data_IF_170307854412
#
_entry.id   IF_170307854412
#
_cell.length_a   1.000
_cell.length_b   1.000
_cell.length_c   1.000
_cell.angle_alpha   90.00
_cell.angle_beta   90.00
_cell.angle_gamma   90.00
#
_symmetry.space_group_name_H-M   'P 1'
#
loop_
_entity.id
_entity.type
_entity.pdbx_description
1 polymer ?
#
# COMPACT_ATOMS: atom_id res chain seq x y z
N UNK A 1 -25.01 1.71 11.62
CA UNK A 1 -24.41 2.80 10.95
C UNK A 1 -23.67 4.01 11.64
N UNK A 2 -22.59 3.86 10.98
CA UNK A 2 -20.96 4.07 11.38
C UNK A 2 -21.20 5.69 12.08
N UNK A 3 -21.07 6.65 13.32
CA UNK A 3 -20.99 8.24 13.27
C UNK A 3 -19.88 8.69 13.26
N UNK A 4 -19.58 9.51 12.62
CA UNK A 4 -18.35 9.88 12.37
C UNK A 4 -18.15 11.34 12.64
N UNK A 5 -17.25 12.07 13.67
CA UNK A 5 -17.21 13.36 13.95
C UNK A 5 -16.75 13.98 13.07
N UNK A 6 -16.49 15.48 12.12
CA UNK A 6 -16.02 16.08 11.52
C UNK A 6 -15.62 17.42 12.32
N UNK A 7 -14.35 17.62 12.55
CA UNK A 7 -13.43 18.60 12.68
C UNK A 7 -12.72 19.27 12.49
N UNK A 8 -13.25 20.61 11.70
CA UNK A 8 -12.11 21.86 11.25
C UNK A 8 -12.43 23.18 11.41
N UNK A 9 -11.72 23.34 11.15
CA UNK A 9 -12.24 25.41 11.32
C UNK A 9 -12.91 25.64 9.66
N UNK A 10 -12.71 24.62 8.61
CA UNK A 10 -13.15 24.99 7.22
C UNK A 10 -14.27 24.33 6.64
N UNK A 11 -15.57 25.23 7.20
CA UNK A 11 -17.07 24.85 6.37
C UNK A 11 -17.30 24.36 5.37
N UNK A 12 -16.48 24.81 4.24
CA UNK A 12 -16.64 24.52 3.42
C UNK A 12 -15.92 22.94 3.27
N UNK A 13 -14.95 22.18 4.08
CA UNK A 13 -14.26 21.25 4.13
C UNK A 13 -15.55 20.31 4.67
N UNK A 14 -16.08 20.73 5.94
CA UNK A 14 -16.67 20.35 6.84
C UNK A 14 -18.24 19.65 5.95
N UNK A 15 -18.65 20.45 4.75
CA UNK A 15 -19.81 20.19 3.93
C UNK A 15 -19.60 19.51 3.20
N UNK A 16 -18.66 19.66 2.64
CA UNK A 16 -18.55 18.80 1.10
C UNK A 16 -18.25 17.20 1.48
N UNK A 17 -17.60 16.98 3.13
CA UNK A 17 -17.06 15.67 3.04
C UNK A 17 -18.29 15.33 3.81
N UNK A 18 -19.09 15.65 4.83
CA UNK A 18 -20.63 15.42 5.43
C UNK A 18 -21.48 14.95 4.17
N UNK A 19 -21.69 15.52 2.92
CA UNK A 19 -22.33 15.13 1.61
C UNK A 19 -22.23 13.90 1.55
N UNK A 20 -20.58 13.60 1.24
CA UNK A 20 -20.45 12.18 0.56
C UNK A 20 -20.18 11.33 1.04
N UNK A 21 -20.31 11.61 2.62
CA UNK A 21 -20.19 10.13 3.13
C UNK A 21 -21.36 10.12 3.67
N UNK A 22 -22.63 10.84 3.96
CA UNK A 22 -23.95 10.73 3.93
C UNK A 22 -24.41 9.80 3.19
N UNK A 23 -24.00 10.04 1.51
CA UNK A 23 -24.27 9.52 0.70
C UNK A 23 -23.59 7.95 0.43
N UNK A 24 -22.53 7.96 1.32
CA UNK A 24 -22.37 5.94 1.27
C UNK A 24 -22.53 5.89 3.05
N UNK A 25 -23.83 6.12 3.62
CA UNK A 25 -24.50 5.54 4.85
C UNK A 25 -23.79 5.98 6.07
N UNK A 26 -23.01 7.12 6.10
CA UNK A 26 -22.21 7.34 7.35
C UNK A 26 -23.30 8.84 8.01
N UNK A 27 -23.31 8.29 8.99
CA UNK A 27 -23.83 9.79 9.87
C UNK A 27 -22.96 10.01 10.59
N UNK A 28 -22.80 11.85 10.20
CA UNK A 28 -22.03 12.30 10.52
C UNK A 28 -22.30 13.97 11.21
N UNK A 29 -21.53 14.16 12.37
CA UNK A 29 -21.22 15.30 12.92
C UNK A 29 -20.27 16.13 13.29
N UNK A 30 -20.88 17.61 12.73
CA UNK A 30 -19.97 18.48 12.65
C UNK A 30 -19.24 19.39 13.84
N UNK A 31 -18.65 19.68 13.65
CA UNK A 31 -17.78 20.85 14.92
C UNK A 31 -17.23 21.71 14.00
N UNK A 32 -16.81 22.88 14.49
CA UNK A 32 -15.88 24.14 14.02
C UNK A 32 -15.17 24.30 14.92
N UNK A 33 -15.10 23.95 16.49
CA UNK A 33 -14.05 24.00 17.51
C UNK A 33 -13.71 22.73 17.95
N UNK A 34 -12.59 22.76 18.68
CA UNK A 34 -12.55 21.47 19.58
C UNK A 34 -13.50 21.34 20.95
N UNK A 35 -14.04 22.37 21.21
CA UNK A 35 -14.67 22.46 22.66
C UNK A 35 -16.33 21.90 22.06
N UNK A 36 -16.98 22.79 20.96
CA UNK A 36 -17.84 21.64 20.42
C UNK A 36 -17.90 20.26 19.70
N UNK A 37 -16.64 19.62 19.49
CA UNK A 37 -15.48 18.37 19.42
C UNK A 37 -16.77 17.89 20.07
N UNK A 38 -15.45 18.32 21.56
CA UNK A 38 -16.05 17.63 23.25
C UNK A 38 -17.19 17.41 23.53
N UNK A 39 -18.17 18.32 23.28
CA UNK A 39 -19.36 18.14 23.70
C UNK A 39 -20.47 16.91 22.72
N UNK A 40 -20.22 16.87 21.61
CA UNK A 40 -20.39 15.55 21.06
C UNK A 40 -19.82 14.25 21.31
N UNK A 41 -18.17 14.60 21.62
CA UNK A 41 -17.58 13.22 21.75
C UNK A 41 -18.82 12.59 23.68
N UNK A 42 -18.75 13.76 24.03
CA UNK A 42 -19.79 12.90 25.61
C UNK A 42 -21.32 13.16 25.29
N UNK A 43 -21.98 13.46 24.21
CA UNK A 43 -23.34 13.18 23.71
C UNK A 43 -23.91 11.71 22.82
N UNK A 44 -23.01 11.63 22.04
CA UNK A 44 -22.89 10.65 21.01
C UNK A 44 -21.88 9.57 21.18
N UNK A 45 -22.49 8.38 21.04
CA UNK A 45 -21.43 7.50 20.91
C UNK A 45 -20.36 7.40 19.04
N UNK A 46 -19.41 8.06 19.57
CA UNK A 46 -18.86 8.02 18.09
C UNK A 46 -17.81 6.97 17.60
N UNK A 47 -17.87 6.38 16.57
CA UNK A 47 -16.85 5.16 15.84
C UNK A 47 -15.78 5.96 15.29
N UNK A 48 -15.64 6.82 14.51
CA UNK A 48 -14.08 7.70 14.50
C UNK A 48 -14.39 9.50 14.23
N UNK A 49 -13.33 9.83 14.29
CA UNK A 49 -13.07 11.33 14.28
C UNK A 49 -12.60 11.71 13.18
N UNK A 50 -12.56 12.89 12.06
CA UNK A 50 -11.68 13.09 11.01
C UNK A 50 -11.56 15.07 11.44
N UNK A 51 -9.86 15.02 11.18
CA UNK A 51 -9.75 16.18 12.13
C UNK A 51 -8.24 16.77 11.69
N UNK A 52 -8.74 18.50 11.38
CA UNK A 52 -7.33 18.76 10.56
C UNK A 52 -6.39 18.77 11.34
N UNK A 53 -5.21 19.01 10.08
CA UNK A 53 -3.55 18.87 11.30
C UNK A 53 -3.84 20.23 11.68
N UNK A 54 -4.27 21.32 12.43
CA UNK A 54 -4.67 22.32 13.69
C UNK A 54 -4.70 21.65 14.57
N UNK A 55 -5.59 20.31 14.60
CA UNK A 55 -6.18 19.61 15.71
C UNK A 55 -6.16 18.65 16.36
N UNK A 56 -4.65 17.94 15.79
CA UNK A 56 -4.00 16.76 15.45
C UNK A 56 -3.48 16.36 17.28
N UNK A 57 -3.38 17.34 18.37
CA UNK A 57 -3.43 16.87 19.57
C UNK A 57 -4.77 16.55 20.63
N UNK A 58 -5.64 16.37 20.06
CA UNK A 58 -6.82 16.14 20.64
C UNK A 58 -7.53 14.70 20.53
N UNK A 59 -6.66 14.30 21.70
CA UNK A 59 -6.97 13.14 22.10
C UNK A 59 -8.78 13.00 22.45
N UNK A 60 -9.25 12.50 21.42
CA UNK A 60 -10.63 12.06 21.97
C UNK A 60 -11.37 10.68 22.07
N UNK A 61 -9.99 9.81 22.40
CA UNK A 61 -9.86 8.43 22.56
C UNK A 61 -11.11 7.58 21.65
N UNK A 62 -11.18 8.05 20.62
CA UNK A 62 -11.75 7.35 19.31
C UNK A 62 -10.97 7.32 18.13
N UNK A 63 -11.15 6.71 17.09
CA UNK A 63 -9.86 6.32 16.31
C UNK A 63 -10.30 7.51 15.25
N UNK A 64 -8.94 8.53 15.22
CA UNK A 64 -8.92 9.60 14.16
C UNK A 64 -8.28 9.93 13.11
N UNK A 65 -8.94 10.28 12.36
CA UNK A 65 -8.03 10.57 10.71
C UNK A 65 -7.65 12.09 10.35
N UNK A 66 -6.67 12.14 10.19
CA UNK A 66 -6.04 13.65 9.96
C UNK A 66 -6.05 14.16 8.83
N UNK A 67 -6.76 15.09 8.34
CA UNK A 67 -6.56 15.60 6.92
C UNK A 67 -5.90 17.33 6.97
N UNK A 68 -4.50 17.62 6.03
CA UNK A 68 -3.88 18.37 5.59
C UNK A 68 -3.90 18.90 4.15
N UNK A 69 -4.05 19.91 4.29
CA UNK A 69 -3.88 21.09 2.69
C UNK A 69 -2.62 20.81 2.67
N UNK A 70 -1.71 20.79 3.18
CA UNK A 70 0.12 21.05 2.83
C UNK A 70 0.62 19.61 3.75
N UNK A 71 0.53 18.82 2.68
CA UNK A 71 1.02 17.49 3.55
C UNK A 71 2.85 17.03 3.27
N UNK A 72 2.87 17.32 4.78
CA UNK A 72 5.02 17.52 5.06
C UNK A 72 4.67 16.29 6.23
N UNK A 73 6.37 15.89 6.03
CA UNK A 73 6.56 14.29 6.65
C UNK A 73 6.68 14.95 8.06
N UNK A 74 6.41 16.02 8.44
CA UNK A 74 6.81 15.86 10.07
C UNK A 74 5.67 16.33 10.33
N UNK A 75 4.54 16.63 10.05
CA UNK A 75 3.09 16.63 10.79
C UNK A 75 2.61 15.46 10.36
N UNK A 76 2.63 14.06 9.08
CA UNK A 76 2.26 13.09 9.14
C UNK A 76 2.87 12.27 10.32
N UNK A 77 3.98 12.55 10.70
CA UNK A 77 4.11 11.77 11.35
C UNK A 77 4.14 12.26 13.23
N UNK A 78 3.96 13.39 13.13
CA UNK A 78 3.56 13.87 14.69
C UNK A 78 2.21 13.32 15.13
N UNK A 79 0.97 13.54 13.86
CA UNK A 79 -0.05 12.87 13.61
C UNK A 79 -0.35 11.52 14.05
N UNK A 80 0.66 10.77 13.24
CA UNK A 80 0.97 9.22 14.11
C UNK A 80 1.39 8.51 15.64
N UNK A 81 2.04 9.62 16.02
CA UNK A 81 2.30 9.76 16.86
C UNK A 81 0.96 10.18 18.04
N UNK A 82 0.51 10.98 18.03
CA UNK A 82 -0.69 11.61 18.45
C UNK A 82 -1.64 10.31 18.29
N UNK A 83 -1.51 9.40 18.01
CA UNK A 83 -2.58 8.23 17.98
C UNK A 83 -3.55 7.86 16.52
N UNK A 84 -3.38 9.36 16.13
CA UNK A 84 -3.78 9.30 14.41
C UNK A 84 -3.55 7.70 14.01
N UNK A 85 -4.73 7.39 12.75
CA UNK A 85 -5.05 5.85 12.34
C UNK A 85 -4.62 6.26 10.93
N UNK A 86 -4.76 7.36 10.35
CA UNK A 86 -4.26 7.52 8.70
C UNK A 86 -4.02 9.56 8.64
N UNK A 87 -3.24 9.59 8.06
CA UNK A 87 -3.12 11.29 7.64
C UNK A 87 -3.39 10.78 5.73
N UNK A 88 -4.71 12.04 5.59
CA UNK A 88 -4.71 11.91 4.06
C UNK A 88 -4.55 13.67 3.92
N UNK A 89 -3.91 13.97 2.38
CA UNK A 89 -3.78 15.24 2.24
C UNK A 89 -5.29 15.69 1.29
N UNK A 90 -4.81 17.17 0.62
CA UNK A 90 -5.98 17.71 0.07
C UNK A 90 -5.19 17.32 -1.13
N UNK A 91 -5.71 17.37 -2.62
CA UNK A 91 -7.34 16.93 -2.73
C UNK A 91 -7.81 15.56 -2.12
N UNK A 92 -8.77 15.09 -1.55
CA UNK A 92 -8.94 13.89 -0.46
C UNK A 92 -9.39 12.42 -1.36
N UNK A 93 -8.07 12.03 -1.14
CA UNK A 93 -8.71 10.77 -1.93
C UNK A 93 -9.94 9.89 -0.92
N UNK A 94 -10.99 9.92 -1.37
CA UNK A 94 -11.87 9.27 -0.91
C UNK A 94 -12.20 8.17 -0.83
N UNK A 95 -11.43 7.49 -1.98
CA UNK A 95 -11.89 5.83 -1.98
C UNK A 95 -10.84 5.38 -0.56
N UNK A 96 -9.74 5.93 -0.44
CA UNK A 96 -8.55 5.91 0.79
C UNK A 96 -9.41 5.95 2.09
N UNK A 97 -9.89 7.36 2.19
CA UNK A 97 -10.86 7.65 3.73
C UNK A 97 -11.97 6.63 3.45
N UNK A 98 -12.57 6.10 2.96
CA UNK A 98 -14.23 5.50 2.86
C UNK A 98 -13.38 3.45 3.13
N UNK A 99 -12.03 2.98 2.55
CA UNK A 99 -12.01 1.76 2.97
C UNK A 99 -11.25 2.07 4.64
N UNK A 100 -10.65 3.32 4.64
CA UNK A 100 -10.41 3.57 6.56
C UNK A 100 -11.75 3.58 7.28
N UNK A 101 -12.45 4.18 7.18
CA UNK A 101 -13.74 4.17 7.85
C UNK A 101 -14.46 2.99 8.13
N UNK A 102 -14.52 2.21 6.75
CA UNK A 102 -15.03 0.87 6.93
C UNK A 102 -14.24 -0.33 7.58
N UNK A 103 -13.21 -0.12 7.47
CA UNK A 103 -12.18 -0.70 8.35
C UNK A 103 -12.75 -0.74 10.16
N UNK A 104 -12.92 0.60 10.69
CA UNK A 104 -12.92 0.67 11.86
C UNK A 104 -14.54 0.00 12.23
N UNK A 105 -15.69 0.36 11.47
CA UNK A 105 -16.95 -0.05 11.72
C UNK A 105 -16.79 -1.57 11.60
N UNK A 106 -16.25 -1.97 11.00
CA UNK A 106 -15.97 -4.00 11.04
C UNK A 106 -15.29 -4.20 12.48
N UNK A 107 -14.53 -3.62 13.15
CA UNK A 107 -13.67 -3.97 14.82
C UNK A 107 -14.26 -3.79 15.62
N UNK A 108 -15.54 -3.74 15.57
CA UNK A 108 -16.51 -3.77 16.92
C UNK A 108 -17.43 -5.43 16.84
N UNK A 109 -17.30 -5.98 16.03
CA UNK A 109 -17.98 -6.82 16.37
C UNK A 109 -17.21 -8.22 16.79
N UNK A 110 -16.35 -8.19 17.25
CA UNK A 110 -15.50 -9.42 18.02
C UNK A 110 -14.07 -8.99 18.75
N UNK A 111 -13.86 -7.99 19.48
CA UNK A 111 -13.33 -8.92 20.66
C UNK A 111 -12.86 -7.70 22.08
N UNK A 112 -13.58 -8.29 23.08
CA UNK A 112 -13.05 -7.85 24.16
C UNK A 112 -11.56 -9.19 24.66
N UNK A 113 -10.49 -8.28 24.72
CA UNK A 113 -9.51 -8.76 25.31
C UNK A 113 -8.25 -7.90 25.50
N UNK A 114 -7.92 -7.35 26.28
CA UNK A 114 -6.82 -7.04 27.43
C UNK A 114 -5.28 -6.38 26.48
N UNK A 115 -5.02 -5.78 26.91
CA UNK A 115 -3.54 -5.31 26.24
C UNK A 115 -2.04 -5.58 26.50
N UNK A 116 -1.41 -6.42 25.51
CA UNK A 116 -0.16 -6.98 25.37
C UNK A 116 0.87 -6.13 24.85
N UNK A 117 1.73 -6.04 25.82
CA UNK A 117 3.05 -4.99 25.58
C UNK A 117 4.08 -4.92 24.30
N UNK A 118 3.96 -3.41 23.72
CA UNK A 118 5.18 -2.89 23.01
C UNK A 118 6.26 -3.72 23.09
N UNK A 119 6.76 -3.77 22.17
CA UNK A 119 8.29 -4.64 22.11
C UNK A 119 8.49 -3.39 20.59
N UNK A 120 9.28 -2.69 20.63
CA UNK A 120 10.34 -2.20 19.53
C UNK A 120 10.69 -3.02 18.66
N UNK A 121 10.61 -2.83 17.45
CA UNK A 121 11.40 -3.56 16.34
C UNK A 121 11.05 -2.88 15.13
N UNK A 122 11.85 -2.20 14.74
CA UNK A 122 12.19 -1.52 13.76
C UNK A 122 11.68 -1.88 11.84
N UNK A 123 10.91 -1.54 11.65
CA UNK A 123 11.07 -1.78 9.55
C UNK A 123 10.95 -3.09 9.22
N UNK A 124 9.32 -3.42 9.02
CA UNK A 124 9.13 -4.11 7.54
C UNK A 124 7.05 -3.88 7.45
N UNK A 125 7.08 -2.89 6.84
CA UNK A 125 5.75 -3.09 7.11
C UNK A 125 4.78 -4.30 6.50
N UNK A 126 4.55 -5.02 7.43
CA UNK A 126 3.07 -5.91 7.62
C UNK A 126 1.84 -5.59 7.11
N UNK A 127 2.07 -5.40 6.03
CA UNK A 127 0.65 -4.92 5.15
C UNK A 127 -0.51 -6.40 5.61
N UNK A 128 -1.20 -5.93 6.81
CA UNK A 128 -2.31 -6.99 6.96
C UNK A 128 -3.00 -6.90 5.85
N UNK A 129 -3.02 -7.81 4.71
CA UNK A 129 -3.96 -7.59 3.48
C UNK A 129 -5.27 -8.30 3.23
N UNK A 130 -5.91 -7.15 3.80
CA UNK A 130 -8.15 -7.72 3.31
C UNK A 130 -7.52 -6.98 1.76
N UNK A 131 -7.65 -8.81 1.15
CA UNK A 131 -7.56 -8.57 -0.04
C UNK A 131 -8.96 -7.89 -1.04
N UNK A 132 -8.73 -6.87 -1.10
CA UNK A 132 -10.55 -6.26 -1.81
C UNK A 132 -10.81 -7.33 -2.98
N UNK A 133 -11.96 -7.55 -2.51
CA UNK A 133 -12.48 -8.77 -4.06
C UNK A 133 -12.11 -7.80 -5.10
N UNK A 134 -11.93 -8.25 -6.60
CA UNK A 134 -12.50 -7.77 -8.14
C UNK A 134 -13.68 -7.64 -7.86
N UNK A 135 -14.41 -6.69 -8.21
CA UNK A 135 -15.79 -6.53 -8.43
C UNK A 135 -15.96 -6.34 -9.64
N UNK A 136 -17.38 -6.83 -10.16
CA UNK A 136 -17.94 -7.05 -11.43
C UNK A 136 -18.45 -7.83 -11.95
N UNK A 137 -19.14 -7.84 -12.74
CA UNK A 137 -20.31 -8.58 -13.30
C UNK A 137 -19.89 -8.80 -15.04
N UNK A 138 -19.34 -8.14 -15.36
CA UNK A 138 -18.78 -8.61 -17.15
C UNK A 138 -17.87 -9.29 -17.34
N UNK A 139 -18.42 -10.37 -18.16
CA UNK A 139 -17.49 -11.72 -19.02
C UNK A 139 -16.14 -11.28 -18.73
N UNK A 140 -15.57 -10.24 -19.13
CA UNK A 140 -14.21 -9.93 -19.42
C UNK A 140 -13.53 -10.13 -17.36
N UNK A 141 -14.32 -9.14 -16.74
CA UNK A 141 -14.27 -9.31 -15.22
C UNK A 141 -14.10 -10.52 -14.77
N UNK A 142 -14.73 -11.60 -15.49
CA UNK A 142 -15.40 -13.12 -14.75
C UNK A 142 -14.28 -14.08 -15.46
N UNK A 143 -13.73 -13.70 -16.75
CA UNK A 143 -12.69 -14.47 -17.35
C UNK A 143 -10.99 -14.05 -16.22
N UNK A 144 -10.79 -13.12 -15.80
CA UNK A 144 -9.88 -12.22 -15.28
C UNK A 144 -10.14 -13.40 -14.06
N UNK A 145 -11.13 -13.63 -13.59
CA UNK A 145 -11.33 -14.09 -11.85
C UNK A 145 -10.52 -15.64 -12.10
N UNK A 146 -11.24 -16.01 -13.17
CA UNK A 146 -11.19 -17.56 -13.56
C UNK A 146 -9.92 -17.67 -14.04
N UNK A 147 -8.92 -16.79 -14.59
CA UNK A 147 -7.42 -16.89 -14.50
C UNK A 147 -7.24 -16.81 -13.42
N UNK A 148 -7.29 -16.02 -12.45
CA UNK A 148 -6.09 -16.22 -11.31
C UNK A 148 -6.27 -17.07 -10.83
N UNK A 149 -7.76 -18.15 -10.10
CA UNK A 149 -7.95 -18.92 -9.89
C UNK A 149 -7.06 -20.20 -10.35
N UNK A 150 -7.05 -19.99 -11.47
CA UNK A 150 -6.30 -21.56 -12.08
C UNK A 150 -5.17 -21.18 -12.26
N UNK A 151 -4.27 -19.71 -12.59
CA UNK A 151 -2.92 -19.45 -11.93
C UNK A 151 -2.47 -19.54 -10.52
N UNK A 152 -3.21 -18.93 -9.85
CA UNK A 152 -2.92 -19.11 -8.18
C UNK A 152 -2.04 -19.84 -7.34
N UNK A 153 -2.54 -21.42 -7.80
CA UNK A 153 -2.15 -22.22 -6.75
C UNK A 153 -0.58 -22.76 -7.37
N UNK A 154 -0.31 -22.01 -8.53
CA UNK A 154 1.33 -22.61 -9.27
C UNK A 154 2.43 -21.83 -8.92
N UNK A 155 3.70 -22.09 -8.79
CA UNK A 155 5.00 -21.32 -8.56
C UNK A 155 4.88 -20.58 -10.31
N UNK A 156 4.22 -20.67 -10.44
CA UNK A 156 3.73 -19.68 -12.32
C UNK A 156 4.69 -18.37 -12.19
N UNK A 157 5.48 -17.53 -12.90
CA UNK A 157 5.54 -16.17 -12.70
C UNK A 157 4.05 -15.57 -13.84
N UNK A 158 4.10 -14.29 -13.46
CA UNK A 158 2.69 -13.64 -14.41
C UNK A 158 3.23 -12.57 -14.82
N UNK A 159 2.95 -12.43 -16.00
CA UNK A 159 2.93 -10.79 -16.41
C UNK A 159 1.54 -10.35 -16.15
N UNK A 160 1.26 -8.97 -16.19
CA UNK A 160 -0.23 -8.54 -16.46
C UNK A 160 0.14 -7.48 -16.94
N UNK A 161 -0.85 -7.34 -18.23
CA UNK A 161 -0.71 -6.34 -19.16
C UNK A 161 -2.03 -5.53 -18.82
N UNK A 162 -2.00 -4.29 -19.21
CA UNK A 162 -3.06 -3.13 -19.11
C UNK A 162 -2.52 -1.94 -18.46
N UNK A 163 -3.79 -1.09 -19.30
CA UNK A 163 -3.80 0.12 -19.25
C UNK A 163 -3.60 0.74 -17.32
N UNK A 164 -3.14 2.24 -16.99
CA UNK A 164 -2.95 2.72 -16.05
C UNK A 164 -4.75 2.84 -15.10
N UNK A 165 -4.68 2.95 -14.15
CA UNK A 165 -5.83 2.58 -13.16
C UNK A 165 -6.74 1.35 -13.19
N UNK A 166 -6.42 0.19 -14.65
CA UNK A 166 -7.11 -0.54 -14.33
C UNK A 166 -7.39 -2.27 -13.25
N UNK A 167 -6.66 -1.85 -12.27
CA UNK A 167 -6.70 -2.67 -11.07
C UNK A 167 -5.26 -3.76 -11.29
N UNK A 168 -4.17 -3.56 -11.87
CA UNK A 168 -3.23 -4.50 -12.20
C UNK A 168 -2.63 -4.96 -10.66
N UNK A 169 -2.65 -4.01 -9.46
CA UNK A 169 -2.51 -4.55 -8.25
C UNK A 169 -3.44 -4.90 -7.48
N UNK A 170 -4.39 -4.68 -7.62
CA UNK A 170 -5.60 -5.93 -7.59
C UNK A 170 -5.49 -7.34 -7.52
N UNK A 171 -5.12 -7.45 -9.07
CA UNK A 171 -5.02 -9.07 -9.86
C UNK A 171 -3.79 -9.56 -9.11
N UNK A 172 -2.46 -8.84 -8.83
CA UNK A 172 -1.27 -9.13 -8.59
C UNK A 172 -1.89 -9.93 -6.90
N UNK A 173 -2.42 -8.97 -6.03
CA UNK A 173 -2.99 -9.54 -4.80
C UNK A 173 -3.75 -10.63 -4.80
N UNK A 174 -4.38 -10.65 -5.94
CA UNK A 174 -5.51 -11.48 -5.36
C UNK A 174 -4.82 -13.72 -6.34
N UNK A 175 -3.91 -13.15 -6.83
CA UNK A 175 -2.62 -14.01 -7.30
C UNK A 175 -2.20 -14.64 -5.54
N UNK A 176 -1.53 -13.99 -5.09
CA UNK A 176 -1.25 -14.07 -3.72
C UNK A 176 -2.15 -14.62 -2.89
N UNK A 177 -3.31 -13.94 -2.76
CA UNK A 177 -4.10 -14.30 -1.62
C UNK A 177 -4.24 -15.80 -2.38
N UNK A 178 -4.77 -16.04 -3.09
CA UNK A 178 -5.42 -17.63 -3.94
C UNK A 178 -4.23 -19.08 -4.18
N UNK A 179 -3.07 -18.28 -3.80
CA UNK A 179 -1.48 -19.04 -3.55
C UNK A 179 -1.11 -19.86 -2.37
N UNK A 180 -0.58 -20.89 -2.75
CA UNK A 180 0.08 -21.17 -0.85
C UNK A 180 0.89 -20.26 -0.39
N UNK A 181 1.90 -19.36 -1.04
CA UNK A 181 2.35 -18.62 -0.27
C UNK A 181 1.34 -17.34 0.13
N UNK A 182 -0.01 -17.29 0.62
CA UNK A 182 -0.96 -16.72 1.05
C UNK A 182 -0.51 -16.09 2.04
N UNK A 183 0.41 -15.89 3.15
CA UNK A 183 0.87 -15.76 4.16
C UNK A 183 2.10 -15.36 4.64
N UNK A 184 2.82 -15.82 3.15
CA UNK A 184 4.18 -15.18 3.06
C UNK A 184 4.24 -13.97 2.71
N UNK A 185 5.96 -13.31 2.89
CA UNK A 185 5.64 -11.88 1.90
C UNK A 185 5.09 -11.50 1.18
N UNK A 186 4.95 -10.33 1.17
CA UNK A 186 3.60 -9.96 -0.11
C UNK A 186 4.57 -8.34 -0.65
N UNK A 187 5.70 -8.48 -1.29
CA UNK A 187 6.25 -7.21 -1.31
C UNK A 187 6.01 -6.47 -2.86
N UNK A 188 6.07 -5.42 -3.04
CA UNK A 188 5.59 -4.92 -3.84
C UNK A 188 6.36 -3.48 -4.29
N UNK A 189 6.69 -3.38 -5.67
CA UNK A 189 7.79 -1.90 -6.03
C UNK A 189 6.97 -1.86 -7.38
N UNK A 190 6.74 -0.17 -7.03
CA UNK A 190 6.85 0.21 -8.51
C UNK A 190 7.82 1.06 -8.90
N UNK A 191 8.56 0.60 -10.20
CA UNK A 191 9.67 0.82 -10.83
C UNK A 191 9.20 2.51 -11.31
N UNK A 192 7.96 2.44 -11.99
CA UNK A 192 7.64 3.90 -12.56
C UNK A 192 8.22 5.48 -11.66
N UNK A 193 8.17 4.61 -9.85
CA UNK A 193 8.45 5.71 -9.23
C UNK A 193 9.95 5.79 -8.63
N UNK A 194 10.94 4.59 -9.22
CA UNK A 194 12.10 4.52 -8.80
C UNK A 194 12.93 5.12 -10.01
N UNK A 195 14.02 5.96 -9.44
CA UNK A 195 14.95 7.05 -10.75
C UNK A 195 16.14 5.38 -10.86
N UNK A 196 16.48 5.58 -12.35
CA UNK A 196 16.67 4.82 -13.44
C UNK A 196 18.12 4.16 -12.56
N UNK A 197 18.84 4.90 -12.27
CA UNK A 197 19.82 4.56 -11.43
C UNK A 197 20.17 4.10 -10.15
N UNK A 198 18.71 3.78 -9.42
CA UNK A 198 18.71 2.87 -8.07
C UNK A 198 18.29 1.69 -8.48
N UNK A 199 17.76 0.91 -9.64
CA UNK A 199 16.94 -0.45 -10.11
C UNK A 199 17.68 -1.21 -9.40
N UNK A 200 18.66 -1.30 -9.98
CA UNK A 200 19.95 -2.66 -9.56
C UNK A 200 19.94 -2.58 -8.10
N UNK A 201 20.31 -1.15 -7.38
CA UNK A 201 20.48 -1.41 -5.57
C UNK A 201 18.95 -1.58 -5.18
N UNK A 202 17.89 -1.27 -5.38
CA UNK A 202 16.65 -1.57 -5.17
C UNK A 202 16.18 -2.98 -5.43
N UNK A 203 16.42 -4.00 -6.24
CA UNK A 203 16.06 -4.74 -6.50
C UNK A 203 16.67 -6.06 -6.02
N UNK A 204 18.16 -5.70 -6.21
CA UNK A 204 19.58 -6.59 -5.76
C UNK A 204 20.11 -6.32 -4.76
N UNK A 205 19.86 -5.00 -4.13
CA UNK A 205 20.74 -4.36 -2.59
C UNK A 205 22.25 -4.35 -3.16
N UNK A 206 23.06 -3.91 -2.29
CA UNK A 206 24.52 -3.65 -2.39
C UNK A 206 25.02 -3.81 -0.80
N UNK A 207 26.46 -4.05 -1.33
CA UNK A 207 27.43 -4.23 0.15
C UNK A 207 27.83 -2.75 0.28
N UNK A 208 28.16 -2.60 1.51
CA UNK A 208 28.91 -1.41 1.77
C UNK A 208 30.20 -1.13 1.21
N UNK A 209 30.11 -0.06 0.69
CA UNK A 209 31.18 0.36 -0.29
C UNK A 209 31.30 0.29 -1.71
N UNK A 210 30.01 -0.20 -2.18
CA UNK A 210 29.66 -0.74 -3.33
C UNK A 210 29.94 0.79 -4.08
N UNK A 211 29.17 1.91 -4.32
CA UNK A 211 29.21 3.29 -4.57
C UNK A 211 29.41 4.35 -3.14
N UNK A 212 29.82 5.31 -3.74
CA UNK A 212 30.33 6.65 -2.77
C UNK A 212 29.67 6.72 -1.81
N UNK A 213 28.06 6.41 -2.07
CA UNK A 213 27.38 7.14 -0.34
C UNK A 213 26.87 5.48 -0.28
N UNK A 214 27.62 4.29 -0.18
CA UNK A 214 27.19 2.72 0.39
C UNK A 214 27.47 3.04 1.71
N UNK A 215 27.29 3.36 2.76
CA UNK A 215 27.97 3.42 3.79
C UNK A 215 27.82 2.34 4.91
N UNK A 216 26.45 1.98 4.06
CA UNK A 216 26.12 0.47 5.30
C UNK A 216 25.80 -0.62 3.96
N UNK A 217 25.67 -1.68 4.22
CA UNK A 217 24.64 -2.84 3.32
C UNK A 217 23.14 -2.31 3.56
N UNK A 218 22.93 -2.84 2.36
CA UNK A 218 21.25 -2.89 2.21
C UNK A 218 20.87 -4.05 1.06
N UNK A 219 19.56 -4.42 2.12
CA UNK A 219 18.76 -6.43 1.29
C UNK A 219 18.16 -5.25 0.29
N UNK A 220 18.19 -6.02 -0.73
CA UNK A 220 17.33 -5.60 -2.15
C UNK A 220 15.60 -6.48 -2.25
N UNK A 221 15.40 -6.03 -2.84
CA UNK A 221 13.64 -6.40 -3.08
C UNK A 221 13.30 -8.17 -2.93
N UNK A 222 14.14 -8.74 -3.88
CA UNK A 222 14.63 -10.02 -3.64
C UNK A 222 14.66 -10.96 -2.83
N UNK A 223 15.56 -10.35 -1.85
CA UNK A 223 16.30 -10.77 -0.52
C UNK A 223 14.69 -10.59 0.40
N UNK A 224 13.74 -9.42 0.31
CA UNK A 224 13.05 -9.07 1.58
C UNK A 224 11.96 -9.78 0.80
N UNK A 225 11.49 -9.66 -0.50
CA UNK A 225 10.86 -11.41 -0.72
C UNK A 225 10.71 -12.40 -0.83
N UNK A 226 11.94 -13.17 -0.17
CA UNK A 226 11.87 -14.52 0.07
C UNK A 226 11.48 -15.54 0.54
N UNK A 227 10.81 -16.59 0.11
CA UNK A 227 9.85 -17.72 0.15
C UNK A 227 8.86 -16.72 -0.10
N UNK A 228 8.12 -15.72 -0.75
CA UNK A 228 7.00 -14.91 -1.09
C UNK A 228 6.82 -14.89 -2.22
N UNK A 229 6.28 -13.76 -2.34
CA UNK A 229 5.84 -13.04 -3.64
C UNK A 229 6.48 -11.40 -4.12
N UNK A 230 6.70 -11.15 -4.84
CA UNK A 230 7.51 -10.06 -5.52
C UNK A 230 6.63 -9.62 -7.15
N UNK A 231 5.72 -8.64 -6.24
CA UNK A 231 5.26 -7.41 -7.02
C UNK A 231 6.04 -6.38 -7.79
N UNK A 232 6.35 -6.58 -9.16
CA UNK A 232 6.94 -5.91 -9.55
C UNK A 232 6.05 -5.03 -11.04
N UNK A 233 5.48 -3.44 -10.44
CA UNK A 233 4.98 -2.65 -11.32
C UNK A 233 5.54 -2.04 -12.21
N UNK A 234 4.79 -1.63 -13.10
CA UNK A 234 5.70 -1.24 -14.71
C UNK A 234 7.21 -1.48 -14.81
N UNK A 235 7.41 -2.76 -15.19
CA UNK A 235 8.56 -3.47 -15.83
C UNK A 235 9.11 -3.22 -16.72
N UNK A 236 8.22 -2.64 -17.56
CA UNK A 236 8.73 -2.35 -19.16
C UNK A 236 9.77 -0.73 -19.03
N UNK A 237 9.46 -0.09 -17.94
CA UNK A 237 10.32 0.58 -17.47
C UNK A 237 11.88 0.38 -16.97
N UNK A 238 12.03 -0.99 -16.44
CA UNK A 238 13.66 -1.37 -16.39
C UNK A 238 14.65 -1.17 -17.94
N UNK A 239 15.60 -0.36 -17.45
CA UNK A 239 17.16 -0.36 -18.54
C UNK A 239 17.08 -2.21 -18.90
N UNK A 240 17.80 -2.26 -20.32
CA UNK A 240 18.54 -3.73 -20.57
C UNK A 240 19.12 -3.84 -19.85
N UNK A 241 20.27 -3.69 -18.81
CA UNK A 241 21.28 -4.28 -18.32
C UNK A 241 20.32 -4.76 -16.85
N UNK A 242 19.92 -4.25 -16.38
CA UNK A 242 18.68 -4.67 -15.46
C UNK A 242 17.71 -5.57 -15.69
N UNK A 243 17.19 -5.76 -16.89
CA UNK A 243 16.52 -6.30 -17.70
C UNK A 243 17.35 -8.33 -17.82
N UNK A 244 18.39 -7.87 -17.58
CA UNK A 244 19.35 -9.18 -18.49
C UNK A 244 19.67 -9.80 -16.87
N UNK A 245 19.77 -8.78 -15.65
CA UNK A 245 19.99 -9.43 -14.45
C UNK A 245 18.62 -10.00 -13.92
N UNK A 246 17.67 -9.21 -14.49
CA UNK A 246 16.49 -9.94 -14.01
C UNK A 246 15.92 -11.36 -14.45
N UNK A 247 15.86 -12.05 -15.64
CA UNK A 247 16.26 -12.83 -16.33
C UNK A 247 16.66 -13.76 -15.74
N UNK A 248 18.11 -13.96 -15.85
CA UNK A 248 19.04 -14.56 -14.59
C UNK A 248 18.31 -14.59 -13.18
N UNK A 249 17.57 -13.69 -12.60
CA UNK A 249 17.18 -14.32 -11.14
C UNK A 249 15.85 -15.12 -11.66
N UNK A 250 15.26 -14.83 -12.58
CA UNK A 250 13.60 -15.53 -12.88
C UNK A 250 14.11 -17.13 -13.54
N UNK A 251 15.40 -16.97 -13.92
CA UNK A 251 15.67 -18.71 -14.34
C UNK A 251 16.59 -19.58 -13.67
N UNK A 252 17.22 -18.81 -12.29
CA UNK A 252 18.04 -19.84 -11.74
C UNK A 252 17.71 -19.45 -10.14
N UNK A 253 17.00 -18.48 -9.56
CA UNK A 253 16.67 -18.24 -8.32
C UNK A 253 18.49 -17.43 -7.76
N UNK A 254 18.55 -17.08 -8.49
CA UNK A 254 19.84 -16.81 -8.26
C UNK A 254 20.70 -14.69 -8.33
N UNK A 255 21.23 -13.92 -7.65
CA UNK A 255 21.62 -12.98 -8.03
C UNK A 255 23.17 -12.67 -7.07
N UNK A 256 23.22 -11.52 -7.43
CA UNK A 256 24.69 -10.97 -6.86
C UNK A 256 24.28 -9.69 -6.46
N UNK A 257 24.95 -9.08 -4.74
CA UNK A 257 24.53 -7.59 -4.97
C UNK A 257 25.02 -7.19 -5.37
N UNK A 258 25.12 -5.46 -5.75
CA UNK A 258 26.17 -4.60 -5.91
C UNK A 258 27.56 -4.38 -5.28
N UNK A 259 28.16 -4.81 -5.94
CA UNK A 259 29.78 -4.60 -4.60
C UNK A 259 30.21 -5.68 -4.43
N UNK A 260 29.38 -6.72 -4.44
CA UNK A 260 29.85 -8.15 -3.90
C UNK A 260 30.32 -9.36 -5.04
N UNK A 261 30.70 -10.25 -4.73
CA UNK A 261 31.31 -11.46 -5.96
C UNK A 261 30.38 -13.08 -5.39
N UNK A 262 29.39 -12.55 -4.06
CA UNK A 262 28.51 -13.81 -3.52
C UNK A 262 27.50 -13.88 -4.01
N UNK A 263 26.97 -15.16 -5.00
CA UNK A 263 25.85 -15.46 -5.31
C UNK A 263 24.84 -15.40 -3.97
N UNK A 264 23.95 -14.79 -4.17
CA UNK A 264 22.88 -14.79 -2.92
C UNK A 264 21.15 -15.93 -4.09
N UNK A 265 20.66 -16.74 -3.02
CA UNK A 265 19.20 -17.51 -3.48
C UNK A 265 18.61 -17.06 -3.01
N UNK A 266 17.39 -17.03 -4.18
CA UNK A 266 16.12 -16.19 -3.65
C UNK A 266 14.80 -17.34 -4.64
N UNK A 267 13.97 -17.77 -3.11
CA UNK A 267 12.99 -18.67 -3.71
C UNK A 267 11.66 -18.09 -3.43
N UNK A 268 11.63 -16.59 -4.94
CA UNK A 268 10.35 -15.73 -4.52
C UNK A 268 9.56 -16.18 -6.20
N UNK A 269 8.60 -15.98 -5.89
CA UNK A 269 7.68 -15.87 -6.78
C UNK A 269 7.38 -14.48 -7.46
N UNK A 270 7.73 -14.08 -8.91
CA UNK A 270 7.59 -13.15 -9.41
C UNK A 270 6.00 -12.75 -10.00
N UNK A 271 5.00 -11.75 -9.68
CA UNK A 271 4.40 -11.25 -10.77
C UNK A 271 4.84 -9.92 -11.11
N UNK A 272 4.93 -10.42 -12.59
CA UNK A 272 5.32 -8.04 -13.26
C UNK A 272 3.66 -7.24 -13.44
N UNK A 273 3.76 -6.49 -13.91
CA UNK A 273 2.72 -5.55 -14.76
C UNK A 273 3.42 -4.73 -15.31
N UNK A 274 2.34 -4.03 -16.28
CA UNK A 274 2.95 -3.33 -17.25
C UNK A 274 2.25 -2.71 -17.99
N UNK A 275 1.70 -1.03 -18.35
CA UNK A 275 1.06 -0.78 -19.44
C UNK A 275 1.62 -0.29 -20.69
N UNK A 276 2.84 -0.35 -20.81
CA UNK A 276 3.60 -0.52 -21.52
C UNK A 276 3.26 -1.43 -22.81
N UNK A 277 3.25 -1.65 -24.40
CA UNK A 277 3.27 -2.58 -25.24
C UNK A 277 4.49 -2.94 -25.49
N UNK A 278 5.20 -3.90 -24.50
CA UNK A 278 6.13 -4.63 -24.66
C UNK A 278 6.52 -5.14 -25.80
N UNK A 279 5.75 -5.70 -26.58
CA UNK A 279 5.70 -6.10 -28.30
C UNK A 279 6.61 -4.63 -29.21
N UNK A 280 6.37 -3.91 -29.41
CA UNK A 280 6.77 -2.73 -29.86
C UNK A 280 8.15 -2.37 -28.70
N UNK A 281 8.15 -2.10 -27.45
CA UNK A 281 9.21 -2.02 -26.54
C UNK A 281 10.35 -3.10 -27.45
N UNK A 282 10.23 -4.24 -27.84
CA UNK A 282 10.76 -5.12 -28.17
C UNK A 282 11.38 -5.17 -29.45
N UNK A 283 10.65 -4.27 -30.91
CA UNK A 283 10.70 -4.25 -32.00
C UNK A 283 11.48 -2.92 -32.08
N UNK A 284 11.19 -2.07 -30.99
CA UNK A 284 12.57 -0.93 -30.86
C UNK A 284 13.59 -1.03 -29.71
N UNK A 285 14.37 -2.25 -29.47
CA UNK A 285 15.19 -2.82 -28.82
C UNK A 285 15.50 -2.23 -27.51
N UNK A 286 14.28 -1.78 -27.12
CA UNK A 286 14.55 -1.16 -25.44
C UNK A 286 13.73 -2.41 -24.19
N UNK A 287 13.43 -3.46 -24.88
CA UNK A 287 12.69 -4.87 -23.96
C UNK A 287 13.41 -6.02 -24.95
#
# INVERSE_FOLDING_TARGET
MTKILLLSSSKSMINSLSERLQFEDFATFKADTPSVASEICRSESLDAAIVDSQNIALDMGIPTIVISPKPDIDSAVEALRHGAIDYLSTPIDMNRLLATLRRIGSEEEGNSGAPTQRTTRSGARRTNTTTQPIIGRSEAIEHVRTMIRRVAPSDARVLILGENGTGKDLVARSLRFFSPRQQAPFVTIDLGSVPETLFESELFGYEKGAFTDAKSERKGYFEIADGGTLFLDEVGELPLSTQARLLRVLETGEFIRMGSSHVQKTNVRVVAATNNNLMQAIADGRF
#
